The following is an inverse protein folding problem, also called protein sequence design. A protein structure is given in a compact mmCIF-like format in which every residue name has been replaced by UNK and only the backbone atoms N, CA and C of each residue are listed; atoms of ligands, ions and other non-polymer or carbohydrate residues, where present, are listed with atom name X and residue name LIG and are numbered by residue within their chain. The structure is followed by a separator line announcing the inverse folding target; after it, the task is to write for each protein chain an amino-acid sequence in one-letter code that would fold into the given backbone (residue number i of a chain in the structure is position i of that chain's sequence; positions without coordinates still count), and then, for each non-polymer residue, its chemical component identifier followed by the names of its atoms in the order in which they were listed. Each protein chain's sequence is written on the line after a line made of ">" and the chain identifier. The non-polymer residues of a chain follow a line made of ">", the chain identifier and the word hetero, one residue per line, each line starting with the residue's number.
data_IF_127067589118
#
_entry.id   IF_127067589118
#
_cell.length_a   1.000
_cell.length_b   1.000
_cell.length_c   1.000
_cell.angle_alpha   90.00
_cell.angle_beta   90.00
_cell.angle_gamma   90.00
#
_symmetry.space_group_name_H-M   'P 1'
#
loop_
_entity.id
_entity.type
_entity.pdbx_description
1 polymer ?
#
# COMPACT_ATOMS: atom_id res chain seq x y z
N UNK A 1 -2.61 11.40 -1.96
CA UNK A 1 -1.86 10.85 -3.09
C UNK A 1 -3.08 10.48 -3.44
N UNK A 2 -4.00 9.36 -2.26
CA UNK A 2 -5.55 8.68 -2.48
C UNK A 2 -6.09 9.14 -3.22
N UNK A 3 -6.86 10.19 -2.64
CA UNK A 3 -7.97 11.23 -3.59
C UNK A 3 -7.18 11.58 -5.05
N UNK A 4 -5.91 11.82 -5.46
CA UNK A 4 -5.47 12.62 -6.87
C UNK A 4 -5.35 11.23 -7.72
N UNK A 5 -5.16 9.48 -6.86
CA UNK A 5 -4.70 8.62 -8.07
C UNK A 5 -6.52 8.34 -8.09
N UNK A 6 -7.42 7.88 -7.50
CA UNK A 6 -8.99 7.50 -7.74
C UNK A 6 -9.48 8.75 -8.91
N UNK A 7 -9.07 10.10 -8.45
CA UNK A 7 -9.56 11.39 -9.29
C UNK A 7 -9.34 10.70 -11.15
N UNK A 8 -7.81 10.82 -11.09
CA UNK A 8 -7.10 10.58 -12.20
C UNK A 8 -7.48 9.29 -12.95
N UNK A 9 -7.91 8.36 -11.87
CA UNK A 9 -8.53 6.92 -12.69
C UNK A 9 -10.03 7.43 -13.13
N UNK A 10 -10.50 8.28 -12.75
CA UNK A 10 -11.83 8.31 -12.63
C UNK A 10 -13.19 7.81 -11.84
N UNK A 11 -12.42 6.78 -11.07
CA UNK A 11 -13.14 6.54 -9.72
C UNK A 11 -14.10 7.01 -9.13
N UNK A 12 -13.41 8.72 -8.83
CA UNK A 12 -14.24 9.22 -7.99
C UNK A 12 -14.51 10.84 -9.43
N UNK A 13 -15.37 11.27 -9.72
CA UNK A 13 -15.88 12.43 -10.39
C UNK A 13 -15.36 13.71 -9.28
N UNK A 14 -15.30 13.74 -8.18
CA UNK A 14 -14.64 15.37 -7.26
C UNK A 14 -13.65 14.97 -6.92
N UNK A 15 -12.56 15.78 -6.23
CA UNK A 15 -11.71 15.18 -5.16
C UNK A 15 -11.95 15.66 -3.80
N UNK A 16 -12.20 14.56 -3.08
CA UNK A 16 -12.34 15.53 -1.57
C UNK A 16 -11.31 16.29 -0.73
N UNK A 17 -11.01 16.43 -0.10
CA UNK A 17 -10.08 17.85 1.04
C UNK A 17 -9.92 17.09 2.22
N UNK A 18 -9.05 16.98 2.98
CA UNK A 18 -9.08 16.98 4.00
C UNK A 18 -9.33 18.01 5.29
N UNK A 19 -9.02 19.38 5.01
CA UNK A 19 -9.55 20.63 5.69
C UNK A 19 -11.48 20.75 5.26
N UNK A 20 -11.74 19.80 4.14
CA UNK A 20 -13.62 19.81 4.13
C UNK A 20 -14.19 18.83 4.57
N UNK A 21 -13.56 17.73 5.12
CA UNK A 21 -13.90 16.94 5.86
C UNK A 21 -14.60 15.65 4.87
N UNK A 22 -14.05 15.70 3.51
CA UNK A 22 -15.13 14.55 2.31
C UNK A 22 -13.97 13.94 1.75
N UNK A 23 -13.31 13.92 2.16
CA UNK A 23 -12.08 12.73 1.37
C UNK A 23 -12.89 11.20 1.36
N UNK A 24 -12.98 10.28 0.69
CA UNK A 24 -13.00 9.01 0.32
C UNK A 24 -12.04 8.01 1.43
N UNK A 25 -10.83 8.57 1.65
CA UNK A 25 -9.86 7.39 2.82
C UNK A 25 -9.84 7.80 4.45
N UNK A 26 -10.38 8.90 4.26
CA UNK A 26 -10.33 9.35 5.86
C UNK A 26 -11.98 9.98 5.78
N UNK A 27 -12.86 8.64 6.02
CA UNK A 27 -14.00 8.87 6.22
C UNK A 27 -14.60 8.57 7.63
N UNK A 28 -14.30 8.04 8.37
CA UNK A 28 -14.51 7.90 9.78
C UNK A 28 -14.59 9.30 10.94
N UNK A 29 -15.00 9.21 11.57
CA UNK A 29 -15.81 10.86 12.20
C UNK A 29 -14.14 10.87 13.09
N UNK A 30 -13.48 9.96 14.16
CA UNK A 30 -12.17 10.39 14.19
C UNK A 30 -11.15 10.58 13.36
N UNK A 31 -11.18 10.41 12.30
CA UNK A 31 -10.12 10.82 10.89
C UNK A 31 -10.45 11.78 10.67
N UNK A 32 -11.99 12.38 10.62
CA UNK A 32 -12.10 13.94 10.34
C UNK A 32 -12.54 14.78 11.63
N UNK A 33 -12.16 14.32 12.60
CA UNK A 33 -11.56 15.25 14.05
C UNK A 33 -10.52 15.65 14.06
N UNK A 34 -9.56 14.64 13.53
CA UNK A 34 -7.57 14.42 13.96
C UNK A 34 -7.55 15.53 12.73
N UNK A 35 -7.95 14.90 11.78
CA UNK A 35 -7.20 15.20 10.09
C UNK A 35 -6.16 14.35 9.96
N UNK A 36 -6.49 13.35 10.15
CA UNK A 36 -4.92 12.45 10.14
C UNK A 36 -5.60 10.83 9.66
N UNK A 37 -5.03 9.98 9.38
CA UNK A 37 -5.66 8.74 8.78
C UNK A 37 -5.72 7.91 10.47
N UNK A 38 -6.21 7.50 10.39
CA UNK A 38 -6.42 6.72 12.18
C UNK A 38 -6.61 4.75 11.38
N UNK A 39 -7.15 4.40 10.40
CA UNK A 39 -7.33 2.89 9.89
C UNK A 39 -6.82 3.13 8.10
N UNK A 40 -6.27 2.01 8.09
CA UNK A 40 -5.80 1.68 6.53
C UNK A 40 -7.14 2.00 5.59
N UNK A 41 -7.00 2.29 4.64
CA UNK A 41 -8.35 2.46 3.65
C UNK A 41 -7.94 2.01 2.65
N UNK A 42 -8.74 1.05 2.15
CA UNK A 42 -8.52 0.56 0.84
C UNK A 42 -9.21 0.74 -0.55
N UNK A 43 -8.76 0.63 -1.58
CA UNK A 43 -9.32 1.26 -2.49
C UNK A 43 -8.69 0.46 -4.45
N UNK A 44 -9.20 0.68 -5.63
CA UNK A 44 -8.43 0.32 -6.72
C UNK A 44 -8.57 1.32 -7.47
N UNK A 45 -7.87 1.27 -8.25
CA UNK A 45 -7.36 2.43 -9.96
C UNK A 45 -7.83 0.94 -10.71
N UNK A 46 -8.18 1.65 -11.94
CA UNK A 46 -7.79 0.85 -13.20
C UNK A 46 -7.22 2.39 -14.50
N UNK A 47 -5.55 1.53 -15.04
CA UNK A 47 -5.35 2.73 -15.95
C UNK A 47 -4.34 1.77 -16.65
N UNK A 48 -4.81 1.95 -18.09
CA UNK A 48 -4.31 0.90 -18.63
C UNK A 48 -4.75 -0.42 -19.03
N UNK A 49 -5.61 -0.47 -18.55
CA UNK A 49 -5.80 -2.27 -18.58
C UNK A 49 -5.44 -2.82 -17.25
N UNK A 50 -4.86 -1.96 -16.61
CA UNK A 50 -4.53 -2.93 -15.31
C UNK A 50 -5.50 -2.34 -14.35
N UNK A 51 -5.71 -3.12 -13.47
CA UNK A 51 -6.12 -3.12 -11.72
C UNK A 51 -5.13 -3.29 -11.23
N UNK A 52 -4.73 -2.06 -10.54
CA UNK A 52 -3.89 -1.81 -9.09
C UNK A 52 -4.71 -1.67 -7.57
N UNK A 53 -4.43 -2.82 -6.92
CA UNK A 53 -5.14 -2.72 -5.69
C UNK A 53 -4.28 -1.75 -4.78
N UNK A 54 -5.15 -0.99 -3.79
CA UNK A 54 -3.74 -0.03 -3.25
C UNK A 54 -4.50 -0.14 -1.65
N UNK A 55 -3.89 -0.07 -0.69
CA UNK A 55 -3.85 -0.07 0.17
C UNK A 55 -3.17 1.23 1.24
N UNK A 56 -4.16 2.33 1.33
CA UNK A 56 -3.56 3.98 1.86
C UNK A 56 -3.70 3.54 3.32
N UNK A 57 -2.39 3.58 4.11
CA UNK A 57 -1.91 3.32 5.67
C UNK A 57 -1.66 4.36 6.32
N UNK A 58 -1.96 4.88 7.50
CA UNK A 58 -1.47 5.82 8.30
C UNK A 58 -0.38 6.02 8.79
N UNK A 59 0.37 7.18 8.52
CA UNK A 59 1.87 6.97 8.53
C UNK A 59 2.45 7.65 9.86
N UNK A 60 1.68 7.74 11.20
CA UNK A 60 2.10 7.61 12.48
C UNK A 60 2.16 6.16 13.10
N UNK A 61 3.35 5.69 13.61
CA UNK A 61 3.91 4.55 14.30
C UNK A 61 2.89 3.91 15.54
N UNK A 62 1.41 4.59 16.03
CA UNK A 62 0.63 4.48 16.73
C UNK A 62 -0.34 3.79 16.06
N UNK A 63 -0.28 3.89 14.55
CA UNK A 63 -1.06 2.64 13.99
C UNK A 63 -0.72 1.89 12.98
N UNK A 64 0.43 1.57 13.61
CA UNK A 64 1.66 0.46 12.57
C UNK A 64 1.07 -0.83 12.51
N UNK A 65 0.23 -1.52 13.28
CA UNK A 65 -0.46 -2.21 13.00
C UNK A 65 -1.31 -2.45 11.45
N UNK A 66 -1.88 -1.23 10.88
CA UNK A 66 -2.33 -1.09 9.36
C UNK A 66 -1.58 -1.28 8.77
N UNK A 67 -0.41 -0.62 8.42
CA UNK A 67 0.63 -0.65 7.64
C UNK A 67 1.27 -2.29 7.56
N UNK A 68 1.22 -2.76 8.55
CA UNK A 68 1.96 -4.67 8.70
C UNK A 68 0.80 -5.32 8.00
N UNK A 69 -0.42 -5.10 8.39
CA UNK A 69 -1.63 -5.62 7.59
C UNK A 69 -1.50 -5.23 5.96
N UNK A 70 -1.52 -4.30 5.76
CA UNK A 70 -0.98 -3.95 4.83
C UNK A 70 0.10 -4.39 3.53
N UNK A 71 1.17 -4.78 4.00
CA UNK A 71 2.28 -5.42 4.09
C UNK A 71 2.45 -6.57 3.82
N UNK A 72 1.51 -7.47 4.81
CA UNK A 72 1.43 -8.92 4.39
C UNK A 72 0.89 -9.53 3.04
N UNK A 73 -0.59 -8.24 2.89
CA UNK A 73 -1.41 -8.65 1.77
C UNK A 73 -0.90 -8.31 0.04
N UNK A 74 0.09 -7.37 0.32
CA UNK A 74 0.44 -5.97 -0.97
C UNK A 74 1.82 -6.83 -1.14
N UNK A 75 1.77 -6.61 -2.77
CA UNK A 75 3.13 -7.10 -3.47
C UNK A 75 4.15 -5.80 -3.58
N UNK A 76 3.93 -4.34 -3.43
CA UNK A 76 4.79 -3.68 -3.44
C UNK A 76 4.48 -2.40 -2.38
N UNK A 77 5.47 -1.61 -2.06
CA UNK A 77 5.66 -1.10 -1.07
C UNK A 77 5.83 0.75 -1.54
N UNK A 78 5.13 1.48 -1.28
CA UNK A 78 5.34 2.94 -1.99
C UNK A 78 5.78 4.04 -0.13
N UNK A 79 6.96 4.03 -0.45
CA UNK A 79 7.14 4.59 0.81
C UNK A 79 7.28 6.27 0.53
N UNK A 80 5.54 7.02 0.68
CA UNK A 80 5.48 8.44 0.53
C UNK A 80 6.44 9.58 1.96
N UNK A 81 7.07 10.04 1.03
CA UNK A 81 8.03 10.87 1.64
C UNK A 81 7.57 12.87 1.73
N UNK A 82 7.76 13.68 2.54
CA UNK A 82 7.64 14.80 2.47
C UNK A 82 8.86 15.69 2.02
N UNK A 83 8.53 16.22 0.65
CA UNK A 83 9.77 16.91 0.90
C UNK A 83 10.84 17.61 1.03
N UNK A 84 9.94 18.76 2.16
CA UNK A 84 10.49 19.03 3.35
C UNK A 84 11.45 18.28 4.52
N UNK A 85 10.96 17.22 4.69
CA UNK A 85 11.46 16.75 5.99
C UNK A 85 12.57 15.24 5.73
N UNK A 86 12.16 14.77 4.01
CA UNK A 86 12.91 13.58 3.79
C UNK A 86 12.43 12.31 4.72
N UNK A 87 13.41 12.10 4.68
CA UNK A 87 13.35 10.12 5.56
C UNK A 87 13.23 10.55 7.03
N UNK A 88 12.21 10.15 7.58
CA UNK A 88 11.46 10.59 9.08
C UNK A 88 11.53 8.88 9.88
N UNK A 89 12.02 9.05 11.25
CA UNK A 89 11.79 7.98 11.85
C UNK A 89 10.60 7.16 11.22
N UNK A 90 9.47 7.55 11.01
CA UNK A 90 8.35 6.72 10.47
C UNK A 90 8.76 6.32 9.33
N UNK A 91 9.80 6.60 8.17
CA UNK A 91 9.93 5.88 7.03
C UNK A 91 11.07 5.06 7.21
N UNK A 92 11.81 5.09 8.11
CA UNK A 92 13.12 4.32 8.61
C UNK A 92 12.30 2.90 9.15
N UNK A 93 11.18 3.33 9.83
CA UNK A 93 10.35 1.81 10.53
C UNK A 93 9.90 0.83 9.42
N UNK A 94 8.97 2.24 8.89
CA UNK A 94 8.10 1.01 7.62
C UNK A 94 9.10 0.51 6.70
N UNK A 95 10.60 1.33 6.19
CA UNK A 95 11.24 0.43 5.25
C UNK A 95 11.94 -0.92 5.99
N UNK A 96 12.25 -1.09 7.23
CA UNK A 96 12.13 -1.85 8.40
C UNK A 96 11.28 -3.27 7.97
N UNK A 97 9.92 -3.05 7.99
CA UNK A 97 9.15 -3.91 8.03
C UNK A 97 8.51 -4.46 6.17
N UNK A 98 9.24 -3.93 5.53
CA UNK A 98 9.50 -4.19 4.36
C UNK A 98 10.69 -4.89 3.75
N UNK A 99 11.64 -4.77 4.48
CA UNK A 99 12.58 -5.72 4.47
C UNK A 99 12.48 -6.99 5.07
N UNK A 100 12.08 -6.79 6.25
CA UNK A 100 11.51 -8.34 6.83
C UNK A 100 10.74 -9.19 6.35
N UNK A 101 9.76 -8.64 5.32
CA UNK A 101 8.85 -9.35 4.47
C UNK A 101 9.17 -9.99 2.84
N UNK A 102 10.44 -8.96 2.60
CA UNK A 102 11.00 -9.42 1.60
C UNK A 102 10.14 -8.67 0.33
N UNK A 103 9.24 -7.18 0.85
CA UNK A 103 8.68 -6.55 -0.42
C UNK A 103 9.41 -5.07 -1.04
N UNK A 104 9.66 -5.14 -2.32
CA UNK A 104 9.75 -4.05 -2.98
C UNK A 104 9.47 -2.81 -2.66
N UNK A 105 10.72 -1.96 -3.12
CA UNK A 105 9.76 -0.31 -2.14
C UNK A 105 10.10 0.50 -3.14
N UNK A 106 9.33 1.54 -3.15
CA UNK A 106 9.53 2.98 -4.33
C UNK A 106 9.21 3.72 -3.37
N UNK A 107 9.91 4.86 -3.47
CA UNK A 107 10.53 5.73 -2.73
C UNK A 107 9.54 6.64 -3.61
N UNK A 108 8.18 7.96 -2.87
CA UNK A 108 7.87 8.72 -3.63
C UNK A 108 7.88 10.20 -2.90
N UNK A 109 8.79 10.90 -3.35
CA UNK A 109 8.48 12.24 -2.64
C UNK A 109 7.77 12.97 -3.01
N UNK A 110 6.86 13.84 -2.13
CA UNK A 110 5.60 14.55 -2.41
C UNK A 110 5.98 16.15 -2.00
N UNK A 111 5.21 16.87 -2.10
CA UNK A 111 4.52 18.00 -1.47
C UNK A 111 6.16 18.94 -2.26
N UNK A 112 6.64 18.97 -3.16
CA UNK A 112 7.23 19.84 -4.32
C UNK A 112 6.68 20.82 -4.32
N UNK A 113 6.03 21.52 -4.51
CA UNK A 113 5.04 22.80 -3.99
C UNK A 113 5.57 23.51 -2.92
N UNK A 114 5.86 22.77 -1.73
CA UNK A 114 6.15 23.56 -0.36
C UNK A 114 7.51 24.30 -0.52
N UNK A 115 7.21 25.03 -0.03
CA UNK A 115 8.43 26.56 0.11
C UNK A 115 10.04 26.14 0.79
N UNK A 116 9.79 24.79 1.75
CA UNK A 116 10.59 24.56 2.53
C UNK A 116 11.12 22.88 1.65
N UNK A 117 10.10 22.87 0.86
CA UNK A 117 10.87 21.66 -0.35
C UNK A 117 12.69 21.43 -0.87
N UNK A 118 13.10 21.00 -0.52
CA UNK A 118 14.58 20.44 -0.86
C UNK A 118 14.78 18.76 -1.43
N UNK A 119 14.69 18.74 -2.74
CA UNK A 119 14.82 17.28 -3.42
C UNK A 119 16.08 16.76 -3.17
N UNK A 120 17.28 17.76 -3.72
CA UNK A 120 18.60 16.67 -3.50
C UNK A 120 19.08 16.20 -2.38
N UNK A 121 18.45 17.61 -1.21
CA UNK A 121 18.67 17.12 0.71
C UNK A 121 18.17 15.59 0.82
N UNK A 122 16.39 15.26 0.68
CA UNK A 122 15.86 14.15 0.19
C UNK A 122 16.51 12.57 -0.70
N UNK A 123 17.18 13.08 -1.43
CA UNK A 123 17.82 12.05 -2.28
C UNK A 123 19.39 11.91 -1.61
N UNK A 124 19.71 12.81 -1.48
CA UNK A 124 21.39 12.34 -0.23
C UNK A 124 20.72 11.26 0.94
N UNK A 125 19.70 11.73 1.96
CA UNK A 125 19.40 11.45 3.03
C UNK A 125 18.89 10.03 2.45
N UNK A 126 18.17 10.00 1.77
CA UNK A 126 17.43 8.30 1.12
C UNK A 126 19.21 7.79 0.94
N UNK A 127 20.06 8.37 -0.18
CA UNK A 127 21.51 6.87 -0.52
C UNK A 127 22.26 7.05 0.94
N UNK A 128 22.06 7.48 1.38
CA UNK A 128 23.38 7.80 2.80
C UNK A 128 22.36 6.95 4.32
N UNK A 129 20.98 6.52 3.98
CA UNK A 129 20.52 5.21 4.53
C UNK A 129 20.14 4.32 4.10
N UNK A 130 19.69 3.83 2.42
CA UNK A 130 19.52 2.82 1.99
C UNK A 130 20.72 2.49 1.03
N UNK A 131 21.47 3.08 1.01
CA UNK A 131 22.86 2.97 -0.08
C UNK A 131 22.21 3.56 -0.86
N UNK A 132 23.68 2.89 -2.23
CA UNK A 132 23.75 2.54 -3.93
C UNK A 132 22.30 2.40 -4.87
N UNK A 133 21.46 1.32 -3.92
CA UNK A 133 20.12 0.90 -4.24
C UNK A 133 19.30 1.83 -4.70
N UNK A 134 19.00 3.14 -4.17
CA UNK A 134 18.21 3.99 -4.42
C UNK A 134 18.74 4.88 -5.79
N UNK A 135 18.09 4.68 -6.49
CA UNK A 135 17.96 5.31 -8.26
C UNK A 135 16.63 6.24 -8.51
N UNK A 136 17.58 7.77 -8.72
CA UNK A 136 15.91 8.56 -9.27
C UNK A 136 15.57 8.17 -10.67
N UNK A 137 14.41 8.04 -10.36
CA UNK A 137 13.74 8.02 -11.88
C UNK A 137 13.40 9.21 -12.48
N UNK A 138 12.66 10.41 -11.76
CA UNK A 138 12.12 11.44 -11.66
C UNK A 138 13.10 12.41 -11.01
N UNK A 139 13.60 13.70 -11.69
CA UNK A 139 13.94 14.90 -10.84
C UNK A 139 13.31 16.13 -10.81
N UNK A 140 12.79 16.92 -9.64
CA UNK A 140 12.53 18.50 -9.99
C UNK A 140 13.08 19.16 -10.80
N UNK A 141 12.57 20.31 -11.85
CA UNK A 141 13.60 21.56 -12.51
C UNK A 141 13.63 22.83 -11.30
N UNK A 142 12.70 22.56 -10.43
CA UNK A 142 12.51 23.51 -9.56
C UNK A 142 11.42 23.22 -8.22
N UNK A 143 11.72 22.98 -7.22
CA UNK A 143 11.08 22.93 -5.95
C UNK A 143 10.27 24.00 -5.18
N UNK A 144 9.50 24.03 -4.44
CA UNK A 144 8.64 25.17 -3.64
C UNK A 144 7.53 25.89 -5.06
N UNK A 145 6.72 27.07 -4.29
CA UNK A 145 6.02 27.28 -5.37
C UNK A 145 5.82 27.67 -6.79
N UNK A 146 7.20 27.74 -6.92
CA UNK A 146 7.72 27.45 -8.61
C UNK A 146 7.47 25.86 -9.23
N UNK A 147 7.16 24.89 -8.82
CA UNK A 147 7.28 23.39 -8.85
C UNK A 147 5.83 23.48 -9.93
N UNK A 148 6.55 22.96 -11.57
CA UNK A 148 5.28 23.02 -11.81
C UNK A 148 6.35 21.90 -13.52
N UNK A 149 7.61 21.32 -12.82
CA UNK A 149 8.07 20.57 -14.45
C UNK A 149 9.29 19.45 -13.52
N UNK A 150 9.40 18.41 -14.52
CA UNK A 150 10.48 17.38 -13.53
C UNK A 150 10.50 16.59 -15.15
N UNK A 151 11.77 16.35 -14.81
CA UNK A 151 12.25 15.50 -16.15
C UNK A 151 12.47 13.85 -15.73
N UNK A 152 12.05 12.86 -16.44
CA UNK A 152 11.89 11.39 -16.18
C UNK A 152 12.70 10.90 -17.03
N UNK A 153 13.79 10.34 -15.90
CA UNK A 153 15.39 9.75 -17.00
C UNK A 153 14.84 8.37 -17.40
N UNK A 154 13.95 7.69 -17.26
CA UNK A 154 14.10 6.56 -17.59
C UNK A 154 12.98 6.44 -19.12
N UNK A 155 12.03 7.44 -18.96
CA UNK A 155 11.52 8.12 -20.78
C UNK A 155 12.08 9.37 -21.48
N UNK A 156 13.22 10.25 -20.37
CA UNK A 156 14.12 10.74 -21.82
C UNK A 156 13.05 11.61 -21.76
N UNK A 157 12.33 12.68 -20.66
CA UNK A 157 11.39 13.21 -21.32
C UNK A 157 10.89 14.24 -20.25
N UNK A 158 10.80 15.51 -20.54
CA UNK A 158 10.19 16.50 -19.82
C UNK A 158 8.71 16.61 -19.47
N UNK A 159 8.37 16.66 -17.92
CA UNK A 159 6.90 16.51 -17.96
C UNK A 159 6.39 18.65 -17.31
N UNK A 160 5.47 18.71 -18.07
CA UNK A 160 5.62 20.25 -17.28
C UNK A 160 3.82 19.98 -16.83
N UNK A 161 3.36 20.94 -16.54
CA UNK A 161 1.92 21.14 -16.07
C UNK A 161 1.23 22.64 -15.96
N UNK A 162 0.33 22.93 -16.14
CA UNK A 162 -0.66 24.48 -15.70
C UNK A 162 -0.22 24.34 -14.34
N UNK A 163 -0.92 25.56 -14.08
CA UNK A 163 -0.56 25.98 -12.15
C UNK A 163 -1.73 25.15 -11.10
N UNK A 164 -2.86 24.57 -12.28
CA UNK A 164 -3.93 23.96 -11.69
C UNK A 164 -3.94 22.23 -11.44
N UNK A 165 -2.57 21.82 -12.41
CA UNK A 165 -2.29 20.87 -12.52
C UNK A 165 -3.03 19.95 -13.59
N UNK A 166 -3.11 18.70 -13.36
CA UNK A 166 -3.74 17.78 -14.81
C UNK A 166 -2.98 16.75 -15.63
N UNK A 167 -3.39 17.57 -16.92
CA UNK A 167 -2.36 16.33 -18.17
C UNK A 167 -1.27 16.92 -18.16
N UNK A 168 -0.30 16.24 -18.38
CA UNK A 168 0.90 17.14 -18.30
C UNK A 168 1.38 17.31 -20.24
N UNK A 169 2.07 18.21 -19.98
CA UNK A 169 2.71 18.64 -21.53
C UNK A 169 4.03 18.07 -21.47
N UNK A 170 4.43 17.06 -22.52
CA UNK A 170 5.50 15.98 -22.65
C UNK A 170 6.26 16.84 -23.64
N UNK A 171 7.71 17.01 -23.34
CA UNK A 171 8.57 17.38 -24.43
C UNK A 171 10.18 17.47 -24.21
N UNK A 172 10.51 18.06 -24.95
CA UNK A 172 12.33 17.19 -25.18
C UNK A 172 12.77 17.99 -23.94
N UNK A 173 13.47 17.47 -23.13
CA UNK A 173 14.55 17.18 -22.21
C UNK A 173 15.51 18.77 -22.20
N UNK A 174 15.66 19.94 -22.01
CA UNK A 174 16.25 21.33 -22.01
C UNK A 174 17.76 21.35 -22.59
N UNK A 175 18.10 22.15 -23.11
CA UNK A 175 19.87 21.76 -23.44
C UNK A 175 19.95 21.65 -22.30
N UNK A 176 20.11 22.63 -20.92
CA UNK A 176 20.84 22.87 -20.25
C UNK A 176 20.72 21.80 -18.79
N UNK A 177 19.60 20.65 -19.47
CA UNK A 177 19.48 19.56 -18.14
C UNK A 177 20.09 18.15 -18.69
N UNK A 178 20.32 18.45 -20.11
CA UNK A 178 20.78 16.81 -21.13
C UNK A 178 21.51 16.38 -20.53
N UNK A 179 22.83 16.81 -20.09
CA UNK A 179 23.97 16.01 -18.98
C UNK A 179 23.50 15.72 -18.05
N UNK A 180 23.06 16.34 -16.81
CA UNK A 180 22.93 15.65 -15.80
C UNK A 180 21.35 14.39 -15.99
N UNK A 181 20.76 14.73 -17.09
CA UNK A 181 19.77 14.00 -17.26
C UNK A 181 20.44 12.46 -18.24
N UNK A 182 21.27 12.50 -19.04
CA UNK A 182 21.59 11.57 -19.66
C UNK A 182 23.06 10.75 -18.69
N UNK A 183 23.74 11.12 -17.30
CA UNK A 183 24.07 11.05 -16.49
C UNK A 183 23.39 10.29 -15.67
N UNK A 184 22.24 10.51 -15.15
CA UNK A 184 21.25 9.79 -13.80
C UNK A 184 20.34 8.75 -15.01
N UNK A 185 20.36 8.79 -16.29
CA UNK A 185 19.42 7.99 -17.48
C UNK A 185 20.68 6.48 -17.12
N UNK A 186 21.53 6.55 -17.50
CA UNK A 186 22.89 5.67 -17.47
C UNK A 186 23.13 5.36 -16.11
N UNK A 187 23.07 5.60 -15.00
CA UNK A 187 23.14 5.27 -13.95
C UNK A 187 21.42 4.30 -13.61
N UNK A 188 20.67 4.87 -14.32
CA UNK A 188 19.41 3.77 -14.35
C UNK A 188 19.72 2.77 -14.72
N UNK A 189 20.50 3.39 -16.35
CA UNK A 189 20.42 1.76 -17.20
C UNK A 189 20.93 0.54 -16.30
N UNK A 190 22.07 0.98 -16.02
CA UNK A 190 23.45 0.17 -15.27
C UNK A 190 22.71 -0.61 -14.11
N UNK A 191 21.76 0.27 -13.15
CA UNK A 191 20.69 -0.31 -12.01
C UNK A 191 20.06 -1.10 -12.59
N UNK A 192 19.38 -1.26 -13.57
CA UNK A 192 18.26 -1.90 -14.42
C UNK A 192 18.61 -3.42 -14.67
N UNK A 193 19.82 -3.06 -15.49
CA UNK A 193 21.07 -4.43 -15.90
C UNK A 193 21.42 -5.33 -14.82
N UNK A 194 22.03 -4.89 -13.61
CA UNK A 194 22.91 -5.55 -12.83
C UNK A 194 21.40 -6.39 -12.22
N UNK A 195 20.46 -6.78 -12.52
CA UNK A 195 19.49 -7.65 -11.58
C UNK A 195 18.93 -8.61 -12.64
N UNK A 196 19.84 -8.56 -13.69
CA UNK A 196 19.45 -10.08 -14.98
C UNK A 196 20.66 -10.02 -15.93
N UNK A 197 21.36 -11.39 -16.03
CA UNK A 197 22.66 -11.57 -16.66
C UNK A 197 22.56 -11.11 -17.82
N UNK A 198 21.65 -11.66 -18.50
CA UNK A 198 21.61 -11.41 -19.86
C UNK A 198 21.44 -9.64 -20.28
N UNK A 199 20.79 -9.07 -19.58
CA UNK A 199 20.75 -7.64 -19.60
C UNK A 199 22.02 -6.63 -19.34
N UNK A 200 22.70 -7.54 -18.25
CA UNK A 200 24.39 -6.98 -18.20
C UNK A 200 25.23 -7.03 -19.46
N UNK A 201 25.19 -8.43 -19.94
CA UNK A 201 25.71 -8.68 -21.18
C UNK A 201 25.35 -7.33 -21.88
N UNK A 202 24.01 -7.54 -22.70
CA UNK A 202 23.78 -6.40 -23.79
C UNK A 202 24.19 -5.23 -23.22
N UNK A 203 24.56 -4.82 -21.81
CA UNK A 203 24.57 -2.81 -21.51
C UNK A 203 25.80 -3.02 -21.51
N UNK A 204 27.07 -4.08 -21.43
CA UNK A 204 28.75 -4.04 -21.93
C UNK A 204 28.65 -4.17 -23.68
N UNK A 205 27.99 -4.43 -24.05
CA UNK A 205 28.10 -4.56 -25.88
C UNK A 205 27.70 -3.50 -26.42
N UNK A 206 26.54 -2.50 -25.50
CA UNK A 206 25.80 -1.73 -26.11
C UNK A 206 26.46 -0.36 -25.46
N UNK A 207 26.46 0.12 -24.21
CA UNK A 207 26.29 1.06 -23.21
C UNK A 207 24.41 1.75 -23.42
N UNK A 208 23.91 0.36 -23.60
CA UNK A 208 22.19 1.29 -23.49
C UNK A 208 21.82 -0.08 -23.53
N UNK A 209 20.54 0.22 -23.13
CA UNK A 209 19.13 -0.64 -22.84
C UNK A 209 17.83 0.12 -23.64
N UNK A 210 17.01 -1.05 -24.32
CA UNK A 210 15.94 -0.08 -24.76
C UNK A 210 14.88 -0.12 -23.41
N UNK A 211 14.00 0.80 -24.03
CA UNK A 211 12.65 0.91 -22.76
C UNK A 211 12.09 -0.19 -21.94
N UNK A 212 12.08 -1.58 -23.25
CA UNK A 212 11.36 -2.58 -22.24
C UNK A 212 12.28 -3.32 -21.73
N UNK A 213 13.43 -3.52 -21.95
CA UNK A 213 14.84 -3.79 -21.46
C UNK A 213 14.80 -3.32 -20.38
N UNK A 214 14.91 -2.05 -20.08
CA UNK A 214 14.84 -1.30 -19.00
C UNK A 214 13.74 -1.62 -17.84
N UNK A 215 12.12 -1.70 -18.57
CA UNK A 215 11.54 -2.14 -17.53
C UNK A 215 11.33 -3.44 -17.20
N UNK A 216 11.86 -4.28 -18.15
CA UNK A 216 12.06 -5.64 -17.20
C UNK A 216 13.36 -5.57 -16.26
N UNK A 217 14.20 -4.94 -16.45
CA UNK A 217 15.44 -4.85 -15.68
C UNK A 217 14.97 -4.48 -13.97
N UNK A 218 14.24 -3.24 -13.92
CA UNK A 218 13.32 -2.37 -12.85
C UNK A 218 13.03 -3.63 -12.16
N UNK A 219 11.81 -4.31 -13.33
CA UNK A 219 10.79 -4.83 -12.46
C UNK A 219 11.18 -6.20 -11.88
N UNK A 220 12.42 -6.71 -12.25
CA UNK A 220 13.75 -7.86 -11.45
C UNK A 220 14.05 -6.84 -10.53
N UNK A 221 14.90 -5.88 -10.26
CA UNK A 221 15.27 -5.47 -9.80
C UNK A 221 14.01 -4.80 -8.43
N UNK A 222 13.38 -4.80 -8.59
CA UNK A 222 12.26 -4.15 -7.43
C UNK A 222 11.76 -6.01 -6.56
N UNK A 223 11.50 -6.66 -7.34
CA UNK A 223 11.39 -7.90 -6.99
C UNK A 223 12.30 -8.58 -6.11
N UNK A 224 13.69 -8.30 -6.69
CA UNK A 224 14.93 -8.84 -5.78
C UNK A 224 15.35 -7.69 -4.69
N UNK A 225 13.97 -6.51 -4.29
CA UNK A 225 15.10 -5.74 -3.52
C UNK A 225 16.52 -5.10 -4.09
N UNK A 226 17.16 -5.48 -5.51
CA UNK A 226 17.76 -4.92 -5.82
C UNK A 226 18.28 -3.41 -6.04
N UNK A 227 17.20 -2.96 -6.54
CA UNK A 227 16.44 -1.25 -6.32
C UNK A 227 16.03 -0.76 -5.44
N UNK A 228 16.14 0.68 -5.12
CA UNK A 228 14.63 1.42 -4.65
C UNK A 228 14.54 3.03 -5.75
N UNK A 229 13.01 2.74 -6.73
CA UNK A 229 13.18 3.65 -7.61
C UNK A 229 12.43 4.91 -6.54
N UNK A 230 13.31 6.05 -6.91
CA UNK A 230 12.78 7.48 -6.20
C UNK A 230 11.77 7.75 -7.68
N UNK A 231 10.78 8.43 -7.10
CA UNK A 231 9.13 9.21 -8.10
C UNK A 231 9.45 10.37 -7.20
N UNK A 232 8.80 11.59 -8.40
CA UNK A 232 8.57 12.96 -8.15
C UNK A 232 7.09 13.44 -8.10
N UNK A 233 6.06 13.54 -6.94
CA UNK A 233 4.78 14.57 -6.96
C UNK A 233 4.29 15.18 -6.34
N UNK A 234 3.28 16.29 -6.70
CA UNK A 234 2.71 17.26 -6.05
C UNK A 234 1.39 16.69 -6.17
N UNK A 235 0.97 16.01 -5.11
CA UNK A 235 0.03 15.04 -4.78
C UNK A 235 -1.43 16.18 -5.01
N UNK A 236 -1.23 17.27 -4.46
CA UNK A 236 -2.66 18.39 -4.03
C UNK A 236 -2.49 19.13 -5.20
N UNK A 237 -1.54 18.90 -6.47
CA UNK A 237 -2.19 19.76 -7.74
C UNK A 237 -2.16 18.81 -9.02
N UNK A 238 -2.36 17.32 -8.59
CA UNK A 238 -2.61 16.09 -9.83
C UNK A 238 -1.19 16.24 -10.85
N UNK A 239 -0.06 16.81 -10.21
CA UNK A 239 1.07 16.63 -10.56
C UNK A 239 2.23 15.23 -10.87
N UNK A 240 2.67 14.93 -11.61
CA UNK A 240 3.12 13.67 -11.57
C UNK A 240 2.29 12.05 -11.19
N UNK A 241 1.00 12.36 -10.84
CA UNK A 241 -0.05 11.58 -10.43
C UNK A 241 0.23 10.44 -11.79
N UNK A 242 -0.44 10.63 -13.00
CA UNK A 242 -0.67 9.92 -13.90
C UNK A 242 0.39 9.23 -14.06
N UNK A 243 1.63 9.38 -14.23
CA UNK A 243 2.99 9.05 -14.60
C UNK A 243 3.47 8.15 -13.64
N UNK A 244 3.09 7.94 -12.17
CA UNK A 244 3.03 7.46 -11.48
C UNK A 244 2.41 6.03 -11.50
N UNK A 245 0.76 6.28 -11.63
CA UNK A 245 0.36 4.97 -11.94
C UNK A 245 0.64 4.35 -13.82
N UNK A 246 1.54 4.81 -14.43
CA UNK A 246 1.87 4.31 -15.46
C UNK A 246 3.07 3.40 -15.51
N UNK A 247 3.60 3.75 -15.06
CA UNK A 247 4.88 3.05 -14.12
C UNK A 247 4.72 1.68 -12.95
N UNK A 248 3.36 1.88 -12.06
CA UNK A 248 3.06 0.99 -11.07
C UNK A 248 2.46 -0.03 -12.28
N UNK A 249 1.69 0.42 -13.41
CA UNK A 249 0.67 -0.41 -13.97
C UNK A 249 1.61 -1.35 -15.22
N UNK A 250 3.06 -0.79 -15.57
CA UNK A 250 3.92 -1.31 -16.67
C UNK A 250 5.19 -1.74 -16.11
N UNK A 251 5.42 -1.57 -14.82
CA UNK A 251 7.00 -1.72 -14.24
C UNK A 251 7.01 -2.50 -13.01
N UNK A 252 6.17 -2.14 -11.62
CA UNK A 252 5.95 -2.46 -10.51
C UNK A 252 5.76 -4.12 -10.96
N UNK A 253 6.25 -5.36 -10.58
CA UNK A 253 6.04 -6.84 -10.49
C UNK A 253 4.27 -7.23 -9.93
N UNK A 254 3.65 -7.70 -11.00
CA UNK A 254 2.60 -8.10 -10.55
C UNK A 254 2.24 -9.61 -9.37
N UNK A 255 1.14 -10.23 -8.88
CA UNK A 255 1.43 -10.92 -8.43
C UNK A 255 2.06 -12.55 -8.31
N UNK A 256 2.03 -12.73 -9.67
CA UNK A 256 2.86 -14.13 -10.04
C UNK A 256 4.61 -13.57 -10.12
N UNK A 257 4.72 -12.54 -10.08
CA UNK A 257 5.99 -12.24 -10.64
C UNK A 257 7.05 -12.12 -8.96
N UNK A 258 6.18 -12.22 -7.89
CA UNK A 258 7.10 -11.98 -6.62
C UNK A 258 7.12 -13.50 -5.89
N UNK A 259 7.67 -13.51 -4.88
CA UNK A 259 8.18 -14.53 -4.33
C UNK A 259 6.81 -15.60 -3.73
N UNK A 260 6.94 -16.42 -3.71
CA UNK A 260 5.71 -17.91 -3.81
C UNK A 260 5.26 -17.39 -2.22
N UNK A 261 4.05 -17.31 -1.89
CA UNK A 261 3.34 -17.45 -0.76
C UNK A 261 2.89 -19.28 -0.54
N UNK A 262 3.44 -19.24 0.91
CA UNK A 262 3.81 -20.70 1.66
C UNK A 262 1.84 -20.82 2.30
N UNK A 263 1.43 -21.96 2.51
CA UNK A 263 0.64 -22.08 3.28
C UNK A 263 1.42 -22.99 5.04
N UNK A 264 0.66 -22.82 5.90
CA UNK A 264 0.51 -23.32 6.88
C UNK A 264 1.78 -24.85 6.95
N UNK A 265 1.51 -25.86 6.36
CA UNK A 265 2.47 -26.73 6.20
C UNK A 265 3.62 -26.80 4.74
N UNK A 266 3.88 -25.69 4.42
CA UNK A 266 5.06 -25.05 3.73
C UNK A 266 4.94 -25.29 2.12
N UNK A 267 3.77 -25.52 1.96
CA UNK A 267 3.21 -26.16 0.50
C UNK A 267 2.97 -24.52 -0.40
N UNK A 268 3.59 -24.41 -1.81
CA UNK A 268 3.67 -23.34 -2.26
C UNK A 268 2.28 -23.20 -3.11
N UNK A 269 1.52 -22.00 -2.62
CA UNK A 269 -0.24 -21.57 -2.86
C UNK A 269 0.48 -20.40 -4.51
N UNK A 270 0.00 -21.39 -5.60
CA UNK A 270 0.14 -20.47 -6.87
C UNK A 270 -0.77 -19.55 -7.06
N UNK A 271 -0.53 -18.16 -7.44
CA UNK A 271 -1.58 -17.66 -7.75
C UNK A 271 -2.43 -17.40 -9.11
N UNK A 272 -2.60 -18.63 -8.97
CA UNK A 272 -3.61 -19.11 -10.44
C UNK A 272 -4.53 -18.78 -10.17
N UNK A 273 -5.21 -17.85 -11.02
CA UNK A 273 -7.08 -17.94 -11.44
C UNK A 273 -7.83 -18.93 -11.58
N UNK A 274 -6.87 -20.17 -12.47
CA UNK A 274 -7.93 -21.60 -12.60
C UNK A 274 -7.91 -22.64 -11.74
N UNK A 275 -7.00 -22.48 -10.24
CA UNK A 275 -6.34 -22.87 -9.46
C UNK A 275 -7.91 -22.84 -8.73
N UNK A 276 -7.77 -24.16 -7.53
CA UNK A 276 -8.77 -24.40 -6.09
C UNK A 276 -8.46 -22.58 -5.68
N UNK A 277 -10.25 -22.26 -5.50
CA UNK A 277 -10.07 -20.87 -4.30
C UNK A 277 -9.65 -20.94 -3.08
N UNK A 278 -8.74 -20.18 -2.59
CA UNK A 278 -8.39 -19.85 -1.25
C UNK A 278 -8.66 -18.09 -1.17
N UNK A 279 -9.19 -17.47 -0.06
CA UNK A 279 -9.46 -16.36 0.27
C UNK A 279 -8.41 -16.10 1.68
N UNK A 280 -8.16 -14.87 1.67
CA UNK A 280 -7.10 -14.72 3.43
C UNK A 280 -8.01 -13.53 3.69
N UNK A 281 -8.35 -13.62 4.79
CA UNK A 281 -9.21 -12.34 5.33
C UNK A 281 -8.11 -11.29 6.42
N UNK A 282 -7.66 -10.95 6.11
CA UNK A 282 -6.68 -9.80 6.52
C UNK A 282 -7.19 -8.61 7.01
N UNK A 283 -8.69 -7.98 7.07
CA UNK A 283 -8.80 -7.36 7.87
C UNK A 283 -10.45 -7.36 8.09
N UNK A 284 -10.73 -7.00 9.67
CA UNK A 284 -12.19 -6.67 9.72
C UNK A 284 -12.40 -5.33 9.99
N UNK A 285 -13.77 -4.45 9.32
CA UNK A 285 -13.74 -2.97 10.08
C UNK A 285 -15.51 -3.12 10.41
N UNK A 286 -15.80 -2.21 11.06
CA UNK A 286 -17.12 -1.77 11.39
C UNK A 286 -17.69 -0.41 10.99
N UNK A 287 -19.15 -0.84 9.92
CA UNK A 287 -19.38 0.33 9.40
C UNK A 287 -20.59 0.41 9.92
N UNK A 288 -21.17 1.79 10.42
CA UNK A 288 -22.44 1.98 10.79
C UNK A 288 -23.23 2.05 10.18
N UNK A 289 -24.53 1.40 10.35
CA UNK A 289 -25.72 0.20 9.13
C UNK A 289 -25.44 -0.58 8.65
N UNK A 290 -24.16 -0.88 8.32
CA UNK A 290 -24.19 -2.58 7.38
C UNK A 290 -23.58 -3.45 8.14
N UNK A 291 -22.35 -3.60 9.54
CA UNK A 291 -22.15 -4.04 10.35
C UNK A 291 -20.55 -4.66 10.16
N UNK A 292 -20.10 -5.72 10.28
CA UNK A 292 -18.79 -6.23 10.38
C UNK A 292 -18.54 -6.15 8.34
N UNK A 293 -17.51 -5.69 7.77
CA UNK A 293 -17.09 -5.53 6.71
C UNK A 293 -15.88 -6.59 6.84
N UNK A 294 -15.53 -7.60 6.03
CA UNK A 294 -14.56 -8.47 5.97
C UNK A 294 -13.78 -8.27 4.78
N UNK A 295 -12.50 -7.47 4.38
CA UNK A 295 -11.53 -7.73 3.56
C UNK A 295 -10.86 -8.50 3.49
N UNK A 296 -10.63 -9.11 2.48
CA UNK A 296 -10.12 -10.27 2.24
C UNK A 296 -8.71 -10.38 0.81
N UNK A 297 -8.37 -10.63 0.65
CA UNK A 297 -7.35 -11.21 -0.86
C UNK A 297 -7.52 -12.35 -1.10
N UNK A 298 -7.78 -12.57 -2.50
CA UNK A 298 -8.21 -13.89 -3.34
C UNK A 298 -6.48 -14.74 -3.62
N UNK A 299 -5.62 -15.44 -3.03
CA UNK A 299 -4.61 -16.45 -2.43
C UNK A 299 -4.27 -16.77 -4.20
N UNK A 300 -5.50 -17.61 -4.48
CA UNK A 300 -5.83 -18.40 -5.21
C UNK A 300 -7.05 -18.53 -6.06
N UNK A 301 -7.38 -18.83 -7.22
CA UNK A 301 -8.44 -19.40 -8.01
C UNK A 301 -9.19 -17.89 -7.99
N UNK A 302 -10.63 -18.52 -8.22
CA UNK A 302 -11.74 -17.32 -8.82
C UNK A 302 -12.77 -17.04 -7.43
N UNK A 303 -13.07 -15.80 -7.05
CA UNK A 303 -14.42 -16.44 -6.40
C UNK A 303 -15.83 -15.54 -7.08
N UNK A 304 -16.81 -15.93 -6.86
CA UNK A 304 -18.56 -15.49 -7.59
C UNK A 304 -19.05 -14.91 -6.36
N UNK A 305 -20.36 -13.70 -6.93
CA UNK A 305 -21.55 -13.82 -6.04
C UNK A 305 -21.72 -15.42 -6.19
N UNK A 306 -22.12 -15.11 -4.35
CA UNK A 306 -23.12 -16.62 -4.08
C UNK A 306 -22.53 -18.30 -3.56
N UNK A 307 -20.93 -17.73 -4.20
CA UNK A 307 -20.04 -19.14 -3.61
C UNK A 307 -20.13 -19.52 -2.06
N UNK A 308 -19.93 -20.89 -2.02
CA UNK A 308 -19.70 -21.52 -1.01
C UNK A 308 -18.22 -22.01 -0.67
N UNK A 309 -17.61 -21.75 1.03
CA UNK A 309 -16.78 -21.89 1.07
C UNK A 309 -16.75 -22.67 2.51
N UNK A 310 -15.25 -23.13 2.72
CA UNK A 310 -15.32 -23.57 4.16
C UNK A 310 -14.18 -23.28 4.64
N UNK A 311 -14.56 -22.43 6.03
CA UNK A 311 -13.45 -21.82 6.56
C UNK A 311 -12.50 -22.68 7.75
N UNK A 312 -10.94 -22.64 7.00
CA UNK A 312 -9.86 -23.42 7.26
C UNK A 312 -9.12 -23.60 8.89
N UNK A 313 -9.65 -22.60 9.44
CA UNK A 313 -9.61 -22.15 10.77
C UNK A 313 -10.51 -22.52 12.24
N UNK A 314 -11.76 -22.74 11.65
CA UNK A 314 -12.82 -22.57 12.26
C UNK A 314 -13.72 -23.67 12.25
N UNK A 315 -13.76 -24.59 10.31
CA UNK A 315 -14.61 -25.64 10.32
C UNK A 315 -16.19 -25.45 9.80
N UNK A 316 -16.28 -23.96 9.87
CA UNK A 316 -17.41 -23.27 9.56
C UNK A 316 -17.92 -23.58 8.12
N UNK A 317 -19.19 -23.35 7.62
CA UNK A 317 -19.62 -23.17 6.57
C UNK A 317 -19.86 -21.69 6.35
N UNK A 318 -19.47 -20.91 5.28
CA UNK A 318 -19.62 -19.53 5.01
C UNK A 318 -20.11 -19.77 3.70
N UNK A 319 -20.79 -18.96 3.38
CA UNK A 319 -21.75 -18.25 2.07
C UNK A 319 -20.98 -16.95 1.87
N UNK A 320 -20.45 -16.94 0.94
CA UNK A 320 -20.01 -15.32 -0.04
C UNK A 320 -21.38 -14.83 -0.93
N UNK A 321 -21.84 -14.61 0.13
CA UNK A 321 -23.62 -13.64 -0.61
C UNK A 321 -23.12 -12.55 -1.82
N UNK A 322 -22.53 -11.69 -1.40
CA UNK A 322 -21.79 -10.50 -2.45
C UNK A 322 -20.62 -10.43 -2.16
N UNK A 323 -19.79 -9.70 -3.30
CA UNK A 323 -18.12 -9.07 -3.33
C UNK A 323 -18.12 -8.07 -4.03
N UNK A 324 -17.36 -6.96 -3.38
CA UNK A 324 -17.33 -5.90 -3.68
C UNK A 324 -15.57 -4.98 -4.27
N UNK A 325 -15.10 -4.58 -5.08
CA UNK A 325 -13.71 -3.85 -5.07
C UNK A 325 -14.47 -2.40 -4.44
N UNK A 326 -13.16 -2.47 -3.50
CA UNK A 326 -13.51 -1.30 -2.53
C UNK A 326 -13.07 0.20 -3.28
N UNK A 327 -13.35 1.41 -2.85
CA UNK A 327 -13.22 2.54 -3.28
C UNK A 327 -13.10 3.18 -1.95
N UNK A 328 -12.22 3.12 -1.10
CA UNK A 328 -12.40 3.86 0.31
C UNK A 328 -13.86 3.58 0.67
N UNK A 329 -14.38 4.79 1.12
CA UNK A 329 -15.56 4.68 2.03
C UNK A 329 -17.37 4.05 0.86
N UNK A 330 -16.51 4.23 -0.56
CA UNK A 330 -17.72 3.53 -1.47
C UNK A 330 -17.57 2.24 -2.05
N UNK A 331 -18.11 1.04 -2.45
CA UNK A 331 -17.53 -0.19 -2.39
C UNK A 331 -18.59 -0.25 -3.55
N UNK A 332 -17.87 -1.04 -4.69
CA UNK A 332 -18.88 -1.52 -6.37
C UNK A 332 -18.83 -2.38 -6.23
N UNK A 333 -19.75 -2.99 -6.49
CA UNK A 333 -20.75 -4.17 -6.82
C UNK A 333 -19.60 -4.63 -8.16
N UNK A 334 -19.29 -6.34 -7.62
CA UNK A 334 -18.51 -6.73 -9.03
C UNK A 334 -19.07 -8.44 -8.83
N UNK A 335 -19.10 -9.12 -10.01
CA UNK A 335 -19.50 -10.41 -10.60
C UNK A 335 -18.37 -11.62 -9.95
N UNK A 336 -16.86 -11.07 -10.55
CA UNK A 336 -15.84 -12.08 -10.18
C UNK A 336 -14.63 -11.28 -9.67
N UNK A 337 -13.91 -12.03 -8.58
CA UNK A 337 -12.31 -11.73 -8.43
C UNK A 337 -11.35 -12.95 -8.54
N UNK A 338 -10.39 -12.21 -8.68
CA UNK A 338 -9.24 -13.20 -9.68
C UNK A 338 -8.58 -13.53 -8.41
N UNK A 339 -7.20 -14.33 -8.26
CA UNK A 339 -6.20 -14.45 -7.54
C UNK A 339 -5.30 -13.22 -7.85
N UNK A 340 -4.82 -12.59 -6.58
CA UNK A 340 -4.25 -11.16 -6.89
C UNK A 340 -5.13 -10.18 -5.98
N UNK A 341 -6.57 -10.01 -6.52
CA UNK A 341 -7.36 -9.35 -6.29
C UNK A 341 -7.83 -8.95 -4.49
N UNK A 342 -7.77 -7.95 -4.13
CA UNK A 342 -8.28 -7.71 -2.70
C UNK A 342 -9.43 -6.92 -2.82
N UNK A 343 -10.50 -7.44 -1.69
CA UNK A 343 -12.16 -6.79 -2.00
C UNK A 343 -12.41 -7.16 -0.52
N UNK A 344 -14.08 -6.81 -0.53
CA UNK A 344 -14.87 -6.73 0.56
C UNK A 344 -15.87 -7.55 0.39
N UNK A 345 -16.33 -8.36 1.68
CA UNK A 345 -17.76 -8.82 1.72
C UNK A 345 -18.60 -8.84 2.89
N UNK A 346 -19.84 -8.66 3.00
CA UNK A 346 -20.64 -8.50 4.25
C UNK A 346 -21.40 -9.53 5.18
N UNK A 347 -21.59 -9.62 5.99
CA UNK A 347 -22.83 -10.94 6.43
C UNK A 347 -22.22 -12.12 6.16
N UNK A 348 -20.66 -12.35 6.53
CA UNK A 348 -19.96 -13.53 7.28
C UNK A 348 -20.68 -13.98 8.42
N UNK A 349 -20.97 -15.49 8.76
CA UNK A 349 -21.03 -15.48 10.36
C UNK A 349 -19.88 -15.74 10.74
N UNK A 350 -18.94 -16.49 10.87
CA UNK A 350 -18.24 -16.96 11.76
C UNK A 350 -16.48 -16.75 10.84
N UNK A 351 -16.62 -15.51 10.13
CA UNK A 351 -14.97 -15.08 9.93
C UNK A 351 -14.38 -13.94 10.42
N UNK A 352 -13.00 -14.15 11.23
CA UNK A 352 -12.34 -13.41 11.89
C UNK A 352 -11.41 -13.16 11.15
N UNK A 353 -10.27 -11.64 11.45
CA UNK A 353 -9.59 -11.49 11.06
C UNK A 353 -8.37 -12.99 10.92
N UNK A 354 -7.30 -12.91 9.93
CA UNK A 354 -6.30 -14.02 9.64
C UNK A 354 -6.91 -15.39 8.91
N UNK A 355 -8.00 -15.21 9.03
CA UNK A 355 -8.83 -16.83 8.69
C UNK A 355 -8.89 -16.75 7.13
N UNK A 356 -9.02 -18.00 6.66
CA UNK A 356 -8.70 -18.81 5.25
C UNK A 356 -10.03 -19.40 4.66
N UNK A 357 -10.48 -18.79 4.16
CA UNK A 357 -11.56 -19.69 3.44
C UNK A 357 -10.85 -20.12 2.20
N UNK A 358 -11.61 -21.73 2.18
CA UNK A 358 -11.86 -22.58 1.00
C UNK A 358 -12.44 -23.35 -0.36
N UNK A 359 -12.25 -22.79 -1.17
CA UNK A 359 -13.73 -23.31 -1.92
C UNK A 359 -12.94 -24.64 -2.13
N UNK A 360 -14.15 -25.33 -2.95
CA UNK A 360 -13.99 -27.10 -3.24
C UNK A 360 -12.75 -26.95 -3.82
N UNK A 361 -11.80 -28.14 -3.26
CA UNK A 361 -10.78 -28.74 -3.82
C UNK A 361 -10.02 -27.80 -3.78
N UNK A 362 -9.71 -27.13 -2.94
CA UNK A 362 -8.69 -26.17 -2.12
C UNK A 362 -8.33 -26.90 -0.20
N UNK A 363 -6.97 -26.78 0.28
CA UNK A 363 -7.05 -27.00 1.72
C UNK A 363 -6.09 -26.39 2.46
N UNK A 364 -6.18 -24.97 2.06
CA UNK A 364 -4.72 -23.84 1.77
C UNK A 364 -5.49 -23.46 3.48
N UNK A 365 -4.34 -23.03 4.44
CA UNK A 365 -4.48 -22.23 5.67
C UNK A 365 -3.07 -21.48 5.62
N UNK A 366 -3.82 -20.18 5.70
CA UNK A 366 -2.50 -19.17 5.71
C UNK A 366 -1.83 -18.88 7.34
N UNK A 367 -0.86 -18.37 7.44
CA UNK A 367 -0.42 -17.82 8.71
C UNK A 367 -1.08 -16.68 9.56
N UNK A 368 -1.24 -16.35 10.39
CA UNK A 368 -1.91 -14.71 11.54
C UNK A 368 -0.48 -14.20 10.84
N UNK A 369 -0.62 -12.77 10.52
CA UNK A 369 0.07 -11.72 10.95
C UNK A 369 0.72 -11.35 12.11
N UNK A 370 1.90 -11.54 12.11
CA UNK A 370 2.60 -11.21 12.87
C UNK A 370 2.62 -9.80 13.28
N UNK A 371 2.69 -8.98 14.41
CA UNK A 371 2.28 -7.87 14.67
C UNK A 371 3.48 -7.43 15.49
N UNK A 372 4.14 -5.83 16.09
CA UNK A 372 4.69 -5.67 16.74
C UNK A 372 4.25 -5.53 18.31
N UNK A 373 5.02 -6.07 19.28
CA UNK A 373 4.96 -5.97 20.57
C UNK A 373 4.06 -4.54 21.13
N UNK A 374 3.15 -4.21 21.85
CA UNK A 374 2.58 -3.20 22.42
C UNK A 374 3.90 -2.57 22.99
N UNK A 375 3.68 -0.86 23.05
CA UNK A 375 4.59 0.27 23.12
C UNK A 375 4.26 0.97 24.85
N UNK A 376 3.03 0.41 24.89
CA UNK A 376 2.31 1.43 25.56
C UNK A 376 0.79 1.16 26.79
N UNK A 377 0.50 1.04 27.50
CA UNK A 377 -0.73 0.48 28.44
C UNK A 377 -1.11 1.04 29.37
N UNK A 378 -2.66 1.12 29.48
CA UNK A 378 -3.54 1.77 30.11
C UNK A 378 -4.48 0.80 30.98
N UNK A 379 -4.69 1.34 32.06
CA UNK A 379 -5.81 0.48 32.94
C UNK A 379 -7.29 1.42 32.86
N UNK A 380 -8.21 0.53 32.30
CA UNK A 380 -9.42 0.99 32.26
C UNK A 380 -10.43 0.43 32.97
N UNK A 381 -11.52 1.35 33.68
CA UNK A 381 -12.87 0.92 33.76
C UNK A 381 -14.10 1.22 33.55
N UNK A 382 -14.95 0.58 33.68
CA UNK A 382 -16.37 1.39 33.06
C UNK A 382 -16.56 2.20 33.97
N UNK A 383 -17.51 3.57 33.81
CA UNK A 383 -18.04 4.53 34.39
C UNK A 383 -18.86 4.01 35.62
N UNK A 384 -19.83 2.49 35.27
CA UNK A 384 -20.43 2.42 36.26
C UNK A 384 -19.92 0.61 35.99
N UNK A 385 -20.19 0.18 37.08
CA UNK A 385 -19.82 -1.54 37.30
C UNK A 385 -20.44 -2.58 36.08
N UNK A 386 -22.06 -1.77 36.15
CA UNK A 386 -23.17 -2.79 35.54
C UNK A 386 -22.52 -2.69 33.95
N UNK A 387 -21.87 -1.92 33.15
CA UNK A 387 -21.56 -1.54 31.87
C UNK A 387 -19.94 -2.60 31.60
N UNK A 388 -19.25 -3.43 32.54
CA UNK A 388 -18.45 -4.14 32.07
C UNK A 388 -18.52 -5.32 31.29
N UNK A 389 -19.62 -6.17 31.12
CA UNK A 389 -19.67 -6.52 29.87
C UNK A 389 -19.61 -5.99 28.80
N UNK A 390 -20.69 -5.15 28.43
CA UNK A 390 -20.53 -3.93 27.64
C UNK A 390 -19.06 -3.82 26.87
N UNK A 391 -18.40 -3.12 28.24
CA UNK A 391 -17.15 -2.35 27.58
C UNK A 391 -16.28 -3.63 26.99
N UNK A 392 -16.23 -4.86 27.65
CA UNK A 392 -15.45 -6.20 27.19
C UNK A 392 -15.80 -6.68 25.51
N UNK A 393 -17.10 -6.76 25.69
CA UNK A 393 -18.20 -6.77 24.47
C UNK A 393 -17.07 -5.77 23.04
N UNK A 394 -16.85 -4.24 23.60
CA UNK A 394 -16.62 -3.39 22.66
C UNK A 394 -14.82 -3.32 22.56
N UNK A 395 -13.93 -3.44 23.35
CA UNK A 395 -13.06 -3.93 23.81
C UNK A 395 -12.48 -5.31 22.77
N UNK A 396 -13.24 -6.33 22.53
CA UNK A 396 -13.15 -7.30 22.09
C UNK A 396 -13.51 -7.21 20.47
N UNK A 397 -13.90 -6.33 20.45
CA UNK A 397 -14.57 -6.21 18.77
C UNK A 397 -13.57 -4.89 18.25
N UNK A 398 -12.99 -4.28 19.11
CA UNK A 398 -11.81 -3.22 18.56
C UNK A 398 -10.49 -3.67 18.38
N UNK A 399 -10.55 -5.14 19.34
CA UNK A 399 -9.08 -6.16 18.71
C UNK A 399 -9.39 -6.97 17.26
N UNK A 400 -11.07 -7.44 17.22
CA UNK A 400 -10.86 -7.84 15.96
C UNK A 400 -10.67 -6.76 14.31
N UNK A 401 -10.83 -5.55 15.01
CA UNK A 401 -10.56 -4.37 13.98
C UNK A 401 -9.19 -4.03 13.65
N UNK A 402 -8.72 -3.95 14.96
CA UNK A 402 -6.79 -3.83 15.11
C UNK A 402 -6.09 -5.05 15.63
N UNK A 403 -5.55 -5.62 15.40
CA UNK A 403 -5.26 -6.76 16.88
C UNK A 403 -4.14 -6.40 17.11
N UNK A 404 -3.41 -5.37 16.96
CA UNK A 404 -2.27 -4.86 17.98
C UNK A 404 -2.94 -4.52 19.34
N UNK A 405 -4.06 -4.38 19.43
CA UNK A 405 -4.77 -4.32 20.59
C UNK A 405 -4.73 -5.64 21.68
N UNK A 406 -4.07 -5.24 22.85
CA UNK A 406 -4.11 -6.79 24.01
C UNK A 406 -4.81 -6.40 24.98
N UNK A 407 -5.88 -6.76 25.41
CA UNK A 407 -5.88 -7.09 26.68
C UNK A 407 -6.12 -7.97 27.59
N UNK A 408 -5.74 -7.66 28.76
CA UNK A 408 -5.24 -8.41 29.46
C UNK A 408 -6.04 -7.88 31.23
N UNK A 409 -6.97 -9.23 31.72
CA UNK A 409 -7.68 -8.69 32.66
C UNK A 409 -6.46 -8.96 33.77
N UNK A 410 -5.95 -8.23 34.54
CA UNK A 410 -5.22 -8.87 36.04
C UNK A 410 -5.94 -8.95 37.26
N UNK A 411 -5.37 -10.36 37.57
CA UNK A 411 -6.24 -10.78 38.51
C UNK A 411 -5.87 -10.32 39.94
N UNK A 412 -4.36 -10.05 39.92
CA UNK A 412 -3.76 -9.42 40.94
C UNK A 412 -4.19 -7.88 41.39
N UNK A 413 -4.36 -7.04 40.14
CA UNK A 413 -4.24 -5.56 40.29
C UNK A 413 -5.83 -5.29 40.25
N UNK A 414 -7.03 -6.43 39.67
CA UNK A 414 -8.16 -6.20 39.65
C UNK A 414 -8.58 -5.15 38.49
N UNK A 415 -8.16 -5.11 37.60
CA UNK A 415 -8.17 -4.36 36.69
C UNK A 415 -8.18 -4.85 35.04
N UNK A 416 -8.74 -4.44 34.18
CA UNK A 416 -8.60 -4.00 32.84
C UNK A 416 -7.14 -3.62 32.23
N UNK A 417 -6.45 -4.15 31.83
CA UNK A 417 -5.07 -3.43 31.24
C UNK A 417 -5.44 -3.24 29.76
N UNK A 418 -5.23 -2.32 28.80
CA UNK A 418 -5.37 -2.59 27.25
C UNK A 418 -3.87 -2.01 26.84
N UNK A 419 -3.36 -2.60 26.02
CA UNK A 419 -2.38 -2.53 25.72
C UNK A 419 -1.86 -2.11 24.03
N UNK A 420 -1.34 -1.27 23.37
CA UNK A 420 -1.53 -0.78 21.85
C UNK A 420 -0.05 -0.16 22.04
N UNK A 421 0.33 0.56 20.47
CA UNK A 421 1.44 0.74 19.72
C UNK A 421 1.89 2.58 20.36
N UNK A 422 0.83 2.80 20.92
CA UNK A 422 1.25 4.59 21.47
C UNK A 422 0.19 5.39 21.96
N UNK A 423 0.31 6.53 22.35
CA UNK A 423 -0.81 6.97 22.82
C UNK A 423 -1.94 7.42 22.35
N UNK A 424 -1.91 7.91 21.33
CA UNK A 424 -3.29 8.30 20.37
C UNK A 424 -3.75 7.00 19.72
N UNK A 425 -3.18 5.88 20.44
CA UNK A 425 -3.62 4.11 19.64
C UNK A 425 -4.50 4.24 20.77
N UNK A 426 -4.33 4.23 22.31
CA UNK A 426 -5.23 3.90 23.02
C UNK A 426 -6.33 5.15 23.80
#
# INVERSE_FOLDING_TARGET
>A
LTEALLFESGIIKRRGRITAKNTVSDYFPVEQEYGYSVFSTIFHVEWNGKKLNIIDCPGSDDFVGAAMTALNVTDTAILLLNGQYGAEVGTQNHFRYTEKLGKPVIFLVNQLDNEKCDYDMVLEQLKSIYGPKVVPVQYPLATGPNFNSLIDVLLMKKYSWAPEGGAPIIEEIPAEEKDKAMELHKALVEAAAENDEGLMEKFFEQDSLTEDEMREGIRKGLAARGMFPVFCVCAGKDMGVRRLMEFLGNVVPGVSEMPKVHNTRGEVVEPDPNGPTSLYFFKTGVEPHIGDVQYFKVMSGKVHEGDDFTNADRGSKERVAQIYACAGANRIKVEEMVAGDIGCTVKLKDVHTGNTLNGKGAENRFNFIKYPNSKYSRAIKPVNEADTEKMMAILNRMREEDPTWVIEQSKELKQTIVHGQGEFHL
#
